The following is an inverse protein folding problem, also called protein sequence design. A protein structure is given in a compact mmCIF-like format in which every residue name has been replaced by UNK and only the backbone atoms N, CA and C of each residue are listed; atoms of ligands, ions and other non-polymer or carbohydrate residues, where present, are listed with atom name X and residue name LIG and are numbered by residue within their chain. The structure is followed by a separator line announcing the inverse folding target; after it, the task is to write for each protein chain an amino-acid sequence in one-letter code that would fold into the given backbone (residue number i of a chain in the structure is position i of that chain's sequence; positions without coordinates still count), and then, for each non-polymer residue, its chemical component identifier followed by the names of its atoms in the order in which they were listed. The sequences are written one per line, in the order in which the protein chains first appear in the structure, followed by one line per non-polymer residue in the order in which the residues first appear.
data_IF_485181004750
#
_entry.id   IF_485181004750
#
_cell.length_a   1.000
_cell.length_b   1.000
_cell.length_c   1.000
_cell.angle_alpha   90.00
_cell.angle_beta   90.00
_cell.angle_gamma   90.00
#
_symmetry.space_group_name_H-M   'P 1'
#
loop_
_entity.id
_entity.type
_entity.pdbx_description
1 polymer ?
#
# COMPACT_ATOMS: atom_id res chain seq x y z
N UNK A 1 25.79 -8.75 -9.54
CA UNK A 1 24.56 -8.23 -9.42
C UNK A 1 24.41 -7.87 -8.40
N UNK A 2 24.35 -6.80 -8.15
CA UNK A 2 23.53 -6.78 -6.04
C UNK A 2 22.17 -7.29 -5.86
N UNK A 3 22.52 -7.98 -4.58
CA UNK A 3 21.43 -8.62 -4.45
C UNK A 3 20.22 -7.40 -3.79
N UNK A 4 19.02 -7.36 -4.45
CA UNK A 4 18.35 -6.75 -3.76
C UNK A 4 17.33 -7.13 -2.54
N UNK A 5 17.45 -6.36 -1.68
CA UNK A 5 17.14 -6.49 -0.19
C UNK A 5 16.13 -5.82 0.52
N UNK A 6 15.31 -6.42 1.58
CA UNK A 6 14.26 -5.93 2.22
C UNK A 6 14.82 -4.91 3.57
N UNK A 7 14.75 -3.20 3.21
CA UNK A 7 15.34 -2.27 4.18
C UNK A 7 14.52 -2.19 5.78
N UNK A 8 13.22 -2.20 5.05
CA UNK A 8 12.15 -1.79 6.17
C UNK A 8 11.27 -2.57 5.95
N UNK A 9 10.26 -3.20 6.84
CA UNK A 9 8.63 -3.64 6.45
C UNK A 9 7.64 -2.78 7.79
N UNK A 10 6.59 -2.90 7.08
CA UNK A 10 5.63 -2.79 7.86
C UNK A 10 4.34 -3.40 7.53
N UNK A 11 3.17 -3.88 8.61
CA UNK A 11 1.96 -4.42 8.53
C UNK A 11 0.72 -3.87 9.13
N UNK A 12 -0.19 -3.80 8.37
CA UNK A 12 -1.95 -4.17 8.76
C UNK A 12 -2.23 -5.06 8.54
N UNK A 13 -2.80 -5.79 9.54
CA UNK A 13 -3.32 -7.04 9.56
C UNK A 13 -4.42 -7.80 10.98
N UNK A 14 -5.55 -8.49 10.91
CA UNK A 14 -5.72 -8.92 12.44
C UNK A 14 -4.96 -9.33 13.32
N UNK A 15 -3.43 -10.09 13.01
CA UNK A 15 -2.73 -10.78 13.54
C UNK A 15 -1.37 -9.84 14.26
N UNK A 16 -1.80 -8.09 13.54
CA UNK A 16 -1.10 -7.13 14.16
C UNK A 16 -0.73 -6.27 13.00
N UNK A 17 -0.79 -4.68 13.72
CA UNK A 17 -0.72 -3.37 12.45
C UNK A 17 1.05 -2.54 12.97
N UNK A 18 1.66 -2.15 12.42
CA UNK A 18 2.86 -1.52 12.51
C UNK A 18 4.18 -2.06 11.82
N UNK A 19 5.05 -1.41 11.96
CA UNK A 19 6.49 -1.46 11.74
C UNK A 19 6.94 -3.01 12.07
N UNK A 20 7.43 -3.44 11.39
CA UNK A 20 8.17 -4.97 11.87
C UNK A 20 9.34 -4.96 12.52
N UNK A 21 9.45 -5.53 13.51
CA UNK A 21 10.55 -5.50 14.45
C UNK A 21 10.48 -4.84 15.52
N UNK A 22 9.67 -3.92 15.61
CA UNK A 22 8.89 -2.75 17.13
C UNK A 22 7.97 -3.92 17.80
N UNK A 23 7.79 -3.69 18.87
CA UNK A 23 6.91 -4.07 20.26
C UNK A 23 6.25 -4.04 19.81
N UNK A 24 4.54 -4.69 20.18
CA UNK A 24 3.35 -4.41 20.53
C UNK A 24 2.21 -4.06 19.22
N UNK A 25 1.27 -4.53 18.88
CA UNK A 25 0.18 -4.10 18.09
C UNK A 25 -1.00 -4.47 18.55
N UNK A 26 -1.81 -4.09 18.83
CA UNK A 26 -3.47 -4.29 18.46
C UNK A 26 -3.93 -4.16 17.01
N UNK A 27 -4.22 -5.27 16.54
CA UNK A 27 -5.41 -4.75 14.99
C UNK A 27 -6.37 -3.79 15.70
N UNK A 28 -7.16 -2.69 15.24
CA UNK A 28 -7.97 -2.00 15.50
C UNK A 28 -9.04 -2.95 14.70
N UNK A 29 -9.72 -3.29 14.47
CA UNK A 29 -11.46 -3.63 13.54
C UNK A 29 -11.50 -2.37 12.88
N UNK A 30 -11.39 -1.22 13.56
CA UNK A 30 -11.80 -0.24 12.33
C UNK A 30 -10.51 1.16 12.20
N UNK A 31 -10.28 1.64 10.93
CA UNK A 31 -9.36 2.56 10.09
C UNK A 31 -9.30 3.46 11.43
N UNK A 32 -7.86 3.90 12.25
CA UNK A 32 -7.87 5.40 12.89
C UNK A 32 -7.30 6.24 12.66
N UNK A 33 -8.06 7.38 13.47
CA UNK A 33 -7.79 8.54 13.08
C UNK A 33 -6.36 9.11 12.98
N UNK A 34 -6.13 9.54 12.37
CA UNK A 34 -4.47 10.05 12.04
C UNK A 34 -3.43 10.55 13.17
N UNK A 35 -4.19 10.92 13.66
CA UNK A 35 -3.46 11.74 15.02
C UNK A 35 -2.82 10.31 15.99
N UNK A 36 -3.92 9.33 15.80
CA UNK A 36 -3.17 7.66 16.59
C UNK A 36 -1.79 7.49 15.70
N UNK A 37 -1.77 7.92 14.06
CA UNK A 37 -1.03 6.88 13.32
C UNK A 37 0.34 8.07 13.58
N UNK A 38 0.13 9.35 13.13
CA UNK A 38 1.45 10.57 13.54
C UNK A 38 1.13 12.11 14.13
N UNK A 39 2.30 12.28 14.93
CA UNK A 39 1.87 13.81 15.32
C UNK A 39 1.88 14.64 14.18
N UNK A 40 2.42 14.49 12.81
CA UNK A 40 2.39 15.32 11.98
C UNK A 40 0.89 15.50 11.04
N UNK A 41 0.42 16.85 11.63
CA UNK A 41 -1.00 17.04 10.49
C UNK A 41 -1.49 16.35 9.60
N UNK A 42 -2.24 15.72 9.06
CA UNK A 42 -3.22 15.44 7.76
C UNK A 42 -4.29 15.67 7.36
N UNK A 43 -4.57 16.98 7.17
CA UNK A 43 -6.12 17.43 7.03
C UNK A 43 -7.08 17.12 6.15
N UNK A 44 -6.53 16.52 5.03
CA UNK A 44 -7.56 15.13 4.15
C UNK A 44 -7.29 14.19 4.23
N UNK A 45 -6.60 13.30 5.49
CA UNK A 45 -6.99 12.12 5.57
C UNK A 45 -8.10 11.67 6.06
N UNK A 46 -8.93 12.59 6.75
CA UNK A 46 -10.69 12.27 6.72
C UNK A 46 -11.48 11.87 5.45
N UNK A 47 -10.83 12.21 4.53
CA UNK A 47 -11.66 12.59 3.23
C UNK A 47 -11.33 11.40 2.78
N UNK A 48 -10.28 10.49 2.75
CA UNK A 48 -9.28 9.87 1.80
C UNK A 48 -10.22 8.64 2.31
N UNK A 49 -10.16 7.69 0.88
CA UNK A 49 -11.14 6.76 0.88
C UNK A 49 -10.53 5.40 2.11
N UNK A 50 -10.87 4.11 2.04
CA UNK A 50 -10.19 3.64 3.21
C UNK A 50 -9.19 3.05 2.54
N UNK A 51 -9.09 2.22 0.90
CA UNK A 51 -7.90 2.75 0.60
C UNK A 51 -6.22 3.43 0.78
N UNK A 52 -7.08 4.29 0.22
CA UNK A 52 -6.05 5.18 0.52
C UNK A 52 -5.45 5.78 1.84
N UNK A 53 -6.32 5.58 3.21
CA UNK A 53 -6.24 5.49 4.29
C UNK A 53 -4.86 4.33 4.83
N UNK A 54 -5.55 3.22 4.54
CA UNK A 54 -4.42 1.94 4.84
C UNK A 54 -2.87 2.56 4.13
N UNK A 55 -3.10 2.98 2.99
CA UNK A 55 -1.72 3.02 1.72
C UNK A 55 -1.11 4.41 2.83
N UNK A 56 -1.47 5.51 2.85
CA UNK A 56 -0.68 6.34 4.02
C UNK A 56 -0.10 6.16 4.98
N UNK A 57 -1.24 5.66 6.01
CA UNK A 57 -0.86 4.85 7.49
C UNK A 57 0.60 4.00 7.43
N UNK A 58 0.70 3.03 5.97
CA UNK A 58 1.47 1.90 5.86
C UNK A 58 2.77 2.90 5.73
N UNK A 59 2.79 3.93 4.56
CA UNK A 59 3.90 4.79 4.40
C UNK A 59 4.42 5.18 5.05
N UNK A 60 3.40 5.92 5.97
CA UNK A 60 4.04 6.65 7.31
C UNK A 60 4.61 6.42 8.16
N UNK A 61 4.40 4.65 8.54
CA UNK A 61 4.69 4.03 9.24
C UNK A 61 6.54 3.50 9.26
N UNK A 62 6.39 3.32 7.74
CA UNK A 62 7.51 3.04 7.19
C UNK A 62 8.78 4.37 6.99
N UNK A 63 7.93 5.16 6.73
CA UNK A 63 8.95 6.70 6.30
C UNK A 63 9.18 7.62 7.62
N UNK A 64 8.58 6.95 9.19
CA UNK A 64 8.74 8.31 9.60
C UNK A 64 9.51 7.24 11.23
N UNK A 65 10.81 8.55 11.92
CA UNK A 65 11.00 9.89 10.83
C UNK A 65 11.80 9.93 9.49
N UNK A 66 12.03 10.61 8.62
CA UNK A 66 11.86 10.11 7.18
C UNK A 66 13.35 10.31 7.03
N UNK A 67 13.70 8.58 6.87
CA UNK A 67 14.84 8.46 6.35
C UNK A 67 15.46 9.28 5.30
N UNK A 68 16.62 9.36 4.62
CA UNK A 68 16.96 9.67 3.36
C UNK A 68 16.56 8.64 2.40
N UNK A 69 15.65 9.01 1.64
CA UNK A 69 15.43 7.53 0.55
C UNK A 69 15.39 7.96 -0.56
N UNK A 70 15.93 9.17 -0.50
CA UNK A 70 16.16 9.83 -2.28
C UNK A 70 15.04 9.74 -3.12
N UNK A 71 14.81 9.47 -3.86
CA UNK A 71 13.31 9.86 -4.61
C UNK A 71 13.45 8.30 -5.03
N UNK A 72 12.82 7.21 -4.04
CA UNK A 72 12.55 6.20 -4.03
C UNK A 72 11.45 5.84 -5.33
N UNK A 73 11.27 4.60 -6.17
CA UNK A 73 10.22 4.53 -6.58
C UNK A 73 8.91 3.63 -5.87
N UNK A 74 7.78 3.84 -6.23
CA UNK A 74 6.64 3.37 -5.16
C UNK A 74 5.47 2.79 -6.17
N UNK A 75 4.95 1.30 -5.44
CA UNK A 75 4.63 1.17 -6.09
C UNK A 75 3.04 0.70 -5.20
N UNK A 76 1.52 0.54 -5.67
CA UNK A 76 0.87 0.14 -4.78
C UNK A 76 0.05 -1.27 -5.87
N UNK A 77 -0.06 -2.44 -4.76
CA UNK A 77 -0.86 -3.26 -5.30
C UNK A 77 -2.02 -3.53 -4.17
N UNK A 78 -3.11 -3.60 -5.27
CA UNK A 78 -4.11 -3.93 -4.73
C UNK A 78 -5.53 -5.13 -5.44
N UNK A 79 -6.21 -5.78 -4.62
CA UNK A 79 -7.10 -6.80 -5.47
C UNK A 79 -8.24 -5.89 -5.40
N UNK A 80 -8.78 -5.43 -4.77
CA UNK A 80 -10.04 -4.67 -5.34
C UNK A 80 -10.41 -3.32 -5.05
N UNK A 81 -8.93 -2.41 -4.92
CA UNK A 81 -8.86 -0.91 -5.22
C UNK A 81 -10.44 -0.11 -4.42
N UNK A 82 -10.39 0.89 -4.94
CA UNK A 82 -11.29 2.02 -4.28
C UNK A 82 -13.12 1.71 -4.30
N UNK A 83 -13.20 0.09 -3.81
CA UNK A 83 -14.36 -0.65 -4.31
C UNK A 83 -15.49 0.39 -2.94
N UNK A 84 -15.10 0.64 -2.39
CA UNK A 84 -16.30 1.60 -1.05
C UNK A 84 -16.17 2.98 -1.65
N UNK A 85 -15.56 3.86 -2.33
CA UNK A 85 -15.73 4.93 -2.91
C UNK A 85 -16.46 4.60 -4.12
N UNK A 86 -15.25 3.95 -5.03
CA UNK A 86 -16.92 3.64 -6.07
C UNK A 86 -17.75 2.97 -6.34
N UNK A 87 -18.13 2.42 -5.08
CA UNK A 87 -19.87 2.27 -4.87
C UNK A 87 -20.59 3.78 -4.25
N UNK A 88 -19.90 4.17 -3.46
CA UNK A 88 -20.14 5.92 -2.90
C UNK A 88 -20.21 6.46 -4.04
N UNK A 89 -19.85 6.75 -5.11
CA UNK A 89 -19.58 7.51 -6.14
C UNK A 89 -20.55 7.07 -6.86
N UNK A 90 -20.83 6.03 -7.42
CA UNK A 90 -21.67 5.63 -8.24
C UNK A 90 -23.07 5.25 -7.61
N UNK A 91 -23.44 5.51 -6.79
CA UNK A 91 -24.94 5.84 -5.94
C UNK A 91 -25.35 7.51 -6.37
N UNK A 92 -24.50 8.14 -6.66
CA UNK A 92 -24.69 9.51 -6.67
C UNK A 92 -25.16 9.88 -8.15
N UNK A 93 -24.29 9.17 -9.27
CA UNK A 93 -24.26 9.40 -10.73
C UNK A 93 -25.28 7.97 -11.34
N UNK A 94 -25.93 6.83 -10.85
CA UNK A 94 -26.72 6.04 -10.99
C UNK A 94 -28.33 6.31 -12.13
N UNK A 95 -28.84 7.07 -11.12
CA UNK A 95 -30.09 8.09 -11.79
C UNK A 95 -29.66 8.96 -12.72
N UNK A 96 -28.77 9.40 -13.09
CA UNK A 96 -28.98 10.76 -13.49
C UNK A 96 -27.67 10.92 -13.68
N UNK A 97 -26.19 10.79 -14.60
CA UNK A 97 -24.49 10.88 -14.39
C UNK A 97 -24.45 12.46 -14.42
N UNK A 98 -25.30 13.23 -14.15
CA UNK A 98 -25.30 14.95 -14.55
C UNK A 98 -25.19 15.05 -12.92
N UNK A 99 -25.41 14.15 -11.97
CA UNK A 99 -25.91 14.62 -10.95
C UNK A 99 -24.21 13.84 -9.75
N UNK A 100 -23.31 12.96 -10.68
CA UNK A 100 -21.88 12.92 -10.18
C UNK A 100 -21.03 13.20 -9.49
N UNK A 101 -21.45 12.81 -8.22
CA UNK A 101 -20.31 14.03 -7.25
C UNK A 101 -18.74 13.93 -7.79
N UNK A 102 -18.49 15.72 -7.36
CA UNK A 102 -16.99 15.30 -8.08
C UNK A 102 -16.15 15.75 -7.06
N UNK A 103 -16.39 15.58 -5.51
CA UNK A 103 -15.95 15.27 -4.95
C UNK A 103 -15.41 13.88 -4.08
N UNK A 104 -16.13 13.08 -4.69
CA UNK A 104 -16.04 11.58 -4.54
C UNK A 104 -15.06 11.15 -5.94
N UNK A 105 -15.33 11.61 -6.83
CA UNK A 105 -14.88 10.72 -8.06
C UNK A 105 -12.99 10.33 -7.80
N UNK A 106 -12.44 12.02 -7.19
CA UNK A 106 -11.23 12.01 -6.90
C UNK A 106 -10.27 10.90 -6.63
N UNK A 107 -10.95 9.99 -5.34
CA UNK A 107 -11.28 9.11 -4.28
C UNK A 107 -11.44 7.47 -5.02
N UNK A 108 -12.32 7.56 -6.15
CA UNK A 108 -12.42 6.56 -6.69
C UNK A 108 -11.38 5.58 -8.05
N UNK A 109 -10.25 6.72 -7.61
CA UNK A 109 -8.94 6.08 -8.35
C UNK A 109 -7.82 5.60 -7.77
N UNK A 110 -7.25 4.81 -7.23
CA UNK A 110 -6.21 3.68 -6.27
C UNK A 110 -4.85 4.46 -6.74
N UNK A 111 -4.65 5.57 -7.68
CA UNK A 111 -3.94 6.17 -7.20
C UNK A 111 -3.58 7.49 -6.21
N UNK A 112 -5.01 7.90 -5.93
CA UNK A 112 -5.05 8.81 -4.95
C UNK A 112 -4.48 8.71 -3.75
N UNK A 113 -4.94 7.42 -3.35
CA UNK A 113 -3.56 7.75 -2.20
C UNK A 113 -1.83 7.35 -2.04
N UNK A 114 -1.35 6.84 -3.23
CA UNK A 114 0.06 7.00 -3.69
C UNK A 114 0.64 9.02 -4.13
N UNK A 115 -0.85 9.39 -4.39
CA UNK A 115 -0.73 11.21 -4.77
C UNK A 115 -0.41 11.52 -4.00
N UNK A 116 -1.09 11.09 -2.61
CA UNK A 116 -1.31 12.43 -1.34
C UNK A 116 -0.12 11.92 -0.31
N UNK A 117 0.11 10.80 -0.52
CA UNK A 117 1.78 10.33 0.12
C UNK A 117 2.70 10.89 -0.39
N UNK A 118 2.90 10.82 -1.96
CA UNK A 118 4.07 11.19 -2.57
C UNK A 118 3.81 13.10 -2.31
N UNK A 119 3.24 14.07 -2.42
CA UNK A 119 3.04 15.15 -1.64
C UNK A 119 3.43 15.32 -0.36
N UNK A 120 3.06 14.25 0.88
CA UNK A 120 3.33 14.33 1.81
C UNK A 120 4.60 14.35 2.45
N UNK A 121 5.38 13.29 1.64
CA UNK A 121 6.58 12.89 2.25
C UNK A 121 7.67 13.18 0.83
N UNK A 122 7.22 13.89 0.01
CA UNK A 122 8.01 14.41 -1.25
C UNK A 122 8.48 13.58 -2.18
N UNK A 123 7.86 12.51 -2.17
CA UNK A 123 8.37 11.27 -3.61
C UNK A 123 8.51 11.76 -4.47
N UNK A 124 9.14 11.71 -5.25
CA UNK A 124 9.95 12.12 -7.01
C UNK A 124 9.80 10.82 -7.17
N UNK A 125 10.21 9.32 -7.35
CA UNK A 125 10.71 8.61 -8.43
C UNK A 125 9.29 7.64 -9.07
N UNK A 126 9.69 7.13 -9.59
CA UNK A 126 8.75 6.20 -10.94
C UNK A 126 7.03 6.04 -9.44
N UNK A 127 6.02 6.01 -10.37
CA UNK A 127 5.13 5.54 -9.56
C UNK A 127 4.02 4.35 -10.48
N UNK A 128 3.65 3.75 -9.53
CA UNK A 128 2.84 2.53 -10.38
C UNK A 128 1.55 1.92 -9.56
N UNK A 129 0.56 1.47 -9.89
CA UNK A 129 -0.35 0.86 -9.61
C UNK A 129 -0.96 0.11 -10.27
N UNK A 130 -1.04 -1.17 -9.51
CA UNK A 130 -1.70 -2.38 -9.99
C UNK A 130 -2.66 -3.19 -9.60
N UNK A 131 -3.44 -3.60 -10.05
CA UNK A 131 -5.27 -3.86 -9.50
C UNK A 131 -5.07 -5.21 -10.39
N UNK A 132 -5.15 -6.11 -9.41
CA UNK A 132 -5.19 -7.91 -9.75
C UNK A 132 -5.46 -8.39 -8.69
N UNK A 133 -5.40 -9.95 -9.01
CA UNK A 133 -5.46 -11.06 -7.63
C UNK A 133 -3.85 -11.09 -6.82
N UNK A 134 -2.74 -11.51 -8.11
CA UNK A 134 -1.42 -11.72 -7.46
C UNK A 134 -0.73 -10.62 -7.40
N UNK A 135 -1.18 -9.19 -6.58
CA UNK A 135 -1.02 -7.95 -6.89
C UNK A 135 0.73 -7.90 -6.36
N UNK A 136 0.52 -8.44 -5.26
CA UNK A 136 1.86 -8.09 -4.49
C UNK A 136 3.34 -8.70 -5.00
N UNK A 137 3.13 -10.26 -5.55
CA UNK A 137 4.21 -10.50 -6.33
C UNK A 137 4.42 -9.61 -7.70
N UNK A 138 3.48 -9.27 -8.33
CA UNK A 138 3.86 -7.95 -9.45
C UNK A 138 3.89 -6.57 -8.96
N UNK A 139 3.98 -6.19 -8.14
CA UNK A 139 4.42 -5.15 -7.48
C UNK A 139 5.79 -5.60 -6.87
N UNK A 140 6.23 -6.48 -6.49
CA UNK A 140 7.51 -6.93 -6.62
C UNK A 140 8.27 -7.00 -7.70
N UNK A 141 7.95 -7.61 -8.51
CA UNK A 141 8.68 -8.07 -9.90
C UNK A 141 8.76 -6.72 -11.13
N UNK A 142 8.21 -5.45 -10.12
CA UNK A 142 7.94 -4.58 -11.31
C UNK A 142 9.08 -3.35 -10.30
N UNK A 143 9.10 -3.52 -8.74
CA UNK A 143 10.39 -2.87 -8.07
C UNK A 143 11.63 -3.80 -8.31
N UNK A 144 11.63 -4.36 -8.52
CA UNK A 144 12.72 -5.88 -8.98
C UNK A 144 13.73 -4.69 -9.85
N UNK A 145 12.38 -4.77 -11.66
CA UNK A 145 12.38 -4.29 -12.68
C UNK A 145 13.51 -3.05 -12.67
N UNK A 146 12.79 -1.85 -11.96
CA UNK A 146 13.26 -1.16 -11.68
C UNK A 146 14.15 -0.24 -10.84
N UNK A 147 14.93 -1.67 -9.92
CA UNK A 147 16.02 -2.06 -9.34
C UNK A 147 16.89 -1.93 -10.43
N UNK A 148 16.62 -3.04 -10.81
CA UNK A 148 18.04 -3.60 -11.81
C UNK A 148 18.40 -2.70 -12.62
N UNK A 149 17.37 -1.99 -13.50
CA UNK A 149 17.41 -0.81 -14.61
C UNK A 149 18.20 0.25 -14.48
N UNK A 150 17.82 0.68 -13.07
CA UNK A 150 18.52 1.54 -12.54
C UNK A 150 17.35 2.80 -12.91
N UNK A 151 16.22 2.76 -13.03
CA UNK A 151 15.16 3.51 -12.92
C UNK A 151 14.63 3.92 -11.44
N UNK A 152 15.09 3.29 -10.12
CA UNK A 152 14.91 4.04 -9.03
C UNK A 152 16.56 3.02 -8.43
N UNK A 153 16.86 3.70 -7.13
CA UNK A 153 17.63 3.33 -6.50
C UNK A 153 17.23 2.70 -4.75
N UNK A 154 15.90 2.81 -4.98
CA UNK A 154 15.02 2.35 -3.91
C UNK A 154 13.54 2.35 -4.11
N UNK A 155 12.84 1.16 -3.87
CA UNK A 155 11.55 1.01 -4.01
C UNK A 155 10.72 0.70 -3.09
N UNK A 156 9.45 1.73 -2.49
CA UNK A 156 8.29 1.59 -1.90
C UNK A 156 7.14 0.44 -2.47
N UNK A 157 6.69 -0.59 -1.95
CA UNK A 157 5.79 -1.81 -2.68
C UNK A 157 4.99 -1.74 -1.36
N UNK A 158 3.89 -1.79 -1.83
CA UNK A 158 2.74 -1.50 -1.18
C UNK A 158 1.93 -2.65 -1.54
N UNK A 159 1.16 -3.76 -1.18
CA UNK A 159 0.08 -4.35 -1.22
C UNK A 159 -1.09 -3.81 -0.39
N UNK A 160 -2.29 -3.53 -0.81
CA UNK A 160 -3.52 -3.02 0.80
C UNK A 160 -4.69 -3.57 0.12
N UNK A 161 -5.79 -3.60 0.89
CA UNK A 161 -7.02 -3.93 0.35
C UNK A 161 -7.31 -3.15 1.79
N UNK A 162 -8.86 -2.44 1.70
CA UNK A 162 -10.08 -2.21 2.55
C UNK A 162 -11.20 -2.03 2.08
N UNK A 163 -11.88 -3.07 2.15
CA UNK A 163 -13.43 -3.65 1.91
C UNK A 163 -14.31 -3.45 3.46
N UNK A 164 -14.91 -2.56 3.24
CA UNK A 164 -15.89 -2.33 4.39
C UNK A 164 -17.49 -2.82 3.91
N UNK A 165 -18.20 -2.46 4.84
CA UNK A 165 -19.35 -3.62 4.86
C UNK A 165 -20.06 -3.70 3.13
N UNK A 166 -20.14 -2.55 2.92
CA UNK A 166 -20.99 -2.52 1.23
C UNK A 166 -19.78 -2.81 0.40
N UNK A 167 -18.57 -2.65 0.05
CA UNK A 167 -17.68 -3.27 -0.65
C UNK A 167 -17.90 -4.95 -0.60
N UNK A 168 -18.05 -5.13 0.55
CA UNK A 168 -18.09 -6.35 1.00
C UNK A 168 -18.89 -7.38 0.44
N UNK A 169 -20.55 -6.64 0.46
CA UNK A 169 -21.36 -6.92 -0.10
C UNK A 169 -22.02 -6.79 -1.47
N UNK A 170 -20.87 -6.19 -1.91
CA UNK A 170 -21.07 -5.49 -3.47
C UNK A 170 -20.43 -7.08 -4.26
N UNK A 171 -19.15 -7.19 -3.51
CA UNK A 171 -17.82 -8.01 -3.89
C UNK A 171 -18.60 -9.51 -3.33
N UNK A 172 -19.53 -10.07 -2.45
CA UNK A 172 -19.36 -11.01 -2.27
C UNK A 172 -18.35 -11.54 -1.66
N UNK A 173 -17.74 -11.08 -0.41
CA UNK A 173 -16.71 -11.57 -0.07
C UNK A 173 -16.65 -10.69 1.68
N UNK A 174 -15.86 -11.61 2.40
CA UNK A 174 -15.98 -10.90 4.13
C UNK A 174 -15.61 -8.98 4.23
N UNK A 175 -15.88 -8.30 4.56
CA UNK A 175 -15.11 -7.44 5.17
C UNK A 175 -13.73 -7.73 5.63
N UNK A 176 -12.07 -6.73 4.85
CA UNK A 176 -11.23 -6.88 5.61
C UNK A 176 -10.63 -5.35 5.08
N UNK A 177 -9.35 -5.18 6.37
CA UNK A 177 -8.97 -4.36 6.09
C UNK A 177 -7.75 -5.07 6.30
N UNK A 178 -6.55 -4.92 5.10
CA UNK A 178 -5.00 -5.44 5.19
C UNK A 178 -4.26 -4.58 4.45
N UNK A 179 -3.23 -4.52 5.21
CA UNK A 179 -1.85 -4.02 3.99
C UNK A 179 -0.44 -4.44 4.56
N UNK A 180 0.34 -4.51 3.76
CA UNK A 180 1.64 -4.93 3.82
C UNK A 180 2.48 -3.88 2.85
N UNK A 181 3.70 -3.30 3.67
CA UNK A 181 4.82 -2.25 2.45
C UNK A 181 6.00 -2.34 3.14
N UNK A 182 6.99 -2.61 2.07
CA UNK A 182 8.26 -2.92 2.30
C UNK A 182 9.30 -1.67 1.06
N UNK A 183 10.07 -1.45 1.90
CA UNK A 183 11.31 -0.59 1.14
C UNK A 183 12.12 -1.32 0.77
N UNK A 184 12.61 -1.28 -0.78
CA UNK A 184 13.30 -2.23 -0.71
C UNK A 184 14.74 -1.46 -1.26
N UNK A 185 15.83 -2.11 -1.61
CA UNK A 185 16.89 -1.48 -2.18
C UNK A 185 18.45 -2.11 -2.12
N UNK A 186 19.26 -1.93 -3.26
CA UNK A 186 20.42 -2.25 -3.12
C UNK A 186 21.65 -2.34 -2.29
N UNK A 187 21.65 -1.57 -1.62
CA UNK A 187 22.60 -1.42 -0.22
C UNK A 187 22.45 -2.13 0.55
N UNK A 188 23.95 -2.06 1.58
CA UNK A 188 23.37 -3.28 2.44
C UNK A 188 22.59 -3.24 3.90
N UNK A 189 21.85 -4.39 3.75
CA UNK A 189 20.45 -4.42 4.74
C UNK A 189 20.29 -5.74 5.35
N UNK A 190 20.16 -6.16 6.59
CA UNK A 190 19.34 -7.64 6.91
C UNK A 190 19.24 -8.72 6.39
N UNK A 191 17.94 -8.53 5.41
CA UNK A 191 17.17 -9.32 4.75
C UNK A 191 17.20 -9.35 3.32
N UNK A 192 18.23 -10.58 2.94
CA UNK A 192 18.47 -10.60 1.29
C UNK A 192 17.33 -11.45 0.19
N UNK A 193 16.85 -10.83 -0.65
CA UNK A 193 15.77 -10.97 -1.44
C UNK A 193 16.17 -12.30 -1.87
N UNK A 194 15.50 -13.26 -2.07
CA UNK A 194 15.09 -14.72 -2.29
C UNK A 194 15.40 -14.80 -3.44
N UNK A 195 16.14 -15.06 -4.24
CA UNK A 195 16.19 -15.60 -6.17
C UNK A 195 14.98 -16.57 -6.23
N UNK A 196 13.80 -16.23 -7.08
CA UNK A 196 12.59 -16.34 -7.61
C UNK A 196 12.58 -18.26 -7.91
N UNK A 197 11.81 -18.58 -7.41
CA UNK A 197 11.55 -20.21 -6.86
C UNK A 197 10.89 -20.80 -8.35
N UNK A 198 11.53 -19.76 -9.11
CA UNK A 198 10.55 -20.74 -10.24
C UNK A 198 9.52 -19.70 -11.62
N UNK A 199 8.81 -20.24 -12.27
CA UNK A 199 8.23 -18.97 -13.26
C UNK A 199 6.58 -18.96 -11.83
N UNK A 200 6.12 -17.47 -11.63
CA UNK A 200 5.43 -17.61 -11.41
C UNK A 200 5.57 -16.56 -10.29
N UNK A 201 6.08 -16.87 -9.08
CA UNK A 201 6.35 -16.86 -7.67
C UNK A 201 7.75 -15.84 -7.64
N UNK A 202 7.61 -15.06 -6.89
CA UNK A 202 8.62 -14.10 -6.89
C UNK A 202 9.78 -14.31 -5.31
N UNK A 203 9.19 -14.22 -4.43
CA UNK A 203 8.92 -14.84 -3.43
C UNK A 203 9.09 -16.07 -2.93
N UNK A 204 9.35 -16.55 -1.81
CA UNK A 204 9.61 -18.07 -1.77
C UNK A 204 8.22 -18.09 -0.35
N UNK A 205 7.80 -19.39 -0.24
CA UNK A 205 6.75 -19.77 0.78
C UNK A 205 7.26 -19.64 1.99
N UNK A 206 8.26 -19.54 2.44
CA UNK A 206 9.09 -18.83 3.73
C UNK A 206 8.42 -17.71 4.35
N UNK A 207 8.86 -16.80 3.04
CA UNK A 207 8.74 -15.54 2.98
C UNK A 207 7.54 -14.75 3.39
N UNK A 208 6.44 -15.70 2.83
CA UNK A 208 5.30 -15.54 3.04
C UNK A 208 4.19 -16.19 4.14
N UNK A 209 5.13 -17.07 4.87
CA UNK A 209 4.74 -18.06 6.10
C UNK A 209 4.98 -16.38 6.89
N UNK A 210 6.79 -16.59 6.83
CA UNK A 210 7.16 -15.15 7.78
C UNK A 210 6.15 -13.82 7.83
N UNK A 211 5.40 -14.17 6.85
CA UNK A 211 4.68 -12.51 7.02
C UNK A 211 2.66 -13.04 7.25
N UNK A 212 2.80 -14.01 7.56
CA UNK A 212 1.42 -14.84 7.59
C UNK A 212 0.12 -14.61 6.34
N UNK A 213 0.99 -14.83 5.22
CA UNK A 213 0.77 -14.71 3.51
C UNK A 213 0.75 -16.27 3.28
#
# INVERSE_FOLDING_TARGET
MSSVRILQAARWSPEGCGRLGEAGFSYPEALPDWGHVSARPFDRFPRLDPLSKVVNILIEWLLAPQPAVGEPGFILASRYGCVEADLAYYRTAVDNPALASPQLFPYTLPSAGLAEAAIRHGLRGPAAVLLQDESLDAGLSQAQRWLETGEARRCLVLHADAVLSAGANFLQVPPRVEGWAFLLGTDEGSWAWPKPAGPGRILPRDFYAALNL
#
